data_IF_046689873840
#
_entry.id   IF_046689873840
#
_cell.length_a   1.000
_cell.length_b   1.000
_cell.length_c   1.000
_cell.angle_alpha   90.00
_cell.angle_beta   90.00
_cell.angle_gamma   90.00
#
_symmetry.space_group_name_H-M   'P 1'
#
loop_
_entity.id
_entity.type
_entity.pdbx_description
1 polymer ?
#
# COMPACT_ATOMS: atom_id res chain seq x y z
N UNK A 1 -2.53 6.86 5.97
CA UNK A 1 -1.29 5.77 6.26
C UNK A 1 -0.43 4.31 5.15
N UNK A 2 -1.67 4.04 4.21
CA UNK A 2 -1.24 3.40 3.11
C UNK A 2 -0.04 4.34 2.34
N UNK A 3 -0.56 5.38 1.78
CA UNK A 3 0.73 5.90 0.59
C UNK A 3 1.31 6.06 1.98
N UNK A 4 1.78 6.34 2.47
CA UNK A 4 2.73 6.50 3.79
C UNK A 4 3.48 5.41 3.68
N UNK A 5 2.97 4.29 3.98
CA UNK A 5 4.00 2.91 3.86
C UNK A 5 4.36 2.94 2.69
N UNK A 6 3.90 3.09 1.37
CA UNK A 6 3.91 3.11 -0.24
C UNK A 6 5.32 3.92 -0.08
N UNK A 7 5.17 5.04 0.05
CA UNK A 7 6.40 6.15 -0.07
C UNK A 7 7.52 5.19 0.74
N UNK A 8 7.66 5.31 1.81
CA UNK A 8 8.70 4.71 3.12
C UNK A 8 8.89 3.12 2.05
N UNK A 9 8.46 2.42 1.60
CA UNK A 9 8.94 0.97 1.16
C UNK A 9 9.44 1.21 0.26
N UNK A 10 8.77 1.61 -0.58
CA UNK A 10 9.12 2.12 -2.10
C UNK A 10 9.95 3.07 -2.75
N UNK A 11 10.01 4.57 -2.24
CA UNK A 11 9.93 5.56 -2.41
C UNK A 11 11.53 5.95 -2.05
N UNK A 12 11.65 5.12 -0.67
CA UNK A 12 12.79 5.99 -0.05
C UNK A 12 13.38 4.57 0.23
N UNK A 13 12.93 3.62 0.04
CA UNK A 13 13.57 2.35 -0.20
C UNK A 13 13.76 1.33 1.44
N UNK A 14 13.05 2.09 2.27
CA UNK A 14 13.43 1.65 3.60
C UNK A 14 12.99 0.24 3.92
N UNK A 15 13.66 -1.02 4.81
CA UNK A 15 13.69 -1.84 5.26
C UNK A 15 11.41 -1.92 6.01
N UNK A 16 11.03 -3.22 6.13
CA UNK A 16 9.85 -3.21 6.87
C UNK A 16 10.10 -2.64 8.42
N UNK A 17 11.39 -3.19 8.83
CA UNK A 17 11.54 -3.01 10.06
C UNK A 17 12.09 -1.36 10.56
N UNK A 18 13.08 -0.52 9.58
CA UNK A 18 13.09 0.46 9.43
C UNK A 18 11.84 1.41 8.38
N UNK A 19 10.81 1.40 8.28
CA UNK A 19 9.67 1.55 7.91
C UNK A 19 8.46 1.24 9.48
N UNK A 20 8.63 0.67 10.06
CA UNK A 20 8.02 0.25 11.36
C UNK A 20 8.73 1.52 12.12
N UNK A 21 9.76 1.36 12.66
CA UNK A 21 10.35 2.68 13.39
C UNK A 21 9.72 3.66 12.57
N UNK A 22 10.27 4.38 11.67
CA UNK A 22 9.34 5.48 11.18
C UNK A 22 8.23 6.02 11.29
N UNK A 23 7.37 4.89 11.25
CA UNK A 23 5.61 5.02 11.49
C UNK A 23 5.65 4.63 13.33
N UNK A 24 6.04 4.35 14.12
CA UNK A 24 6.17 4.24 15.39
C UNK A 24 5.02 3.11 15.32
N UNK A 25 4.93 2.28 14.73
CA UNK A 25 3.84 0.80 14.31
C UNK A 25 4.96 -0.54 14.65
N UNK A 26 3.87 -1.54 14.39
CA UNK A 26 4.77 -2.84 14.29
C UNK A 26 5.43 -3.07 13.21
N UNK A 27 6.05 -3.93 12.93
CA UNK A 27 6.20 -4.91 11.50
C UNK A 27 5.25 -5.24 11.15
N UNK A 28 4.75 -6.18 11.44
CA UNK A 28 2.77 -6.61 11.43
C UNK A 28 1.96 -5.38 10.87
N UNK A 29 1.88 -4.24 11.51
CA UNK A 29 0.95 -3.51 10.80
C UNK A 29 1.33 -2.64 9.71
N UNK A 30 2.95 -2.83 9.97
CA UNK A 30 3.45 -2.31 8.20
C UNK A 30 3.44 -2.75 6.92
N UNK A 31 3.42 -4.48 7.37
CA UNK A 31 2.98 -5.56 6.41
C UNK A 31 1.52 -5.62 6.38
N UNK A 32 0.64 -5.64 6.87
CA UNK A 32 -0.72 -5.23 6.59
C UNK A 32 -1.29 -4.00 5.86
N UNK A 33 -0.46 -2.98 6.26
CA UNK A 33 -0.51 -1.74 5.59
C UNK A 33 -0.30 -2.10 4.27
N UNK A 34 1.03 -2.29 3.58
CA UNK A 34 0.91 -2.46 2.55
C UNK A 34 0.78 -3.37 1.99
N UNK A 35 0.12 -4.37 2.23
CA UNK A 35 -0.84 -5.43 1.46
C UNK A 35 -2.06 -4.68 0.93
N UNK A 36 -2.76 -3.78 1.78
CA UNK A 36 -3.96 -3.42 1.61
C UNK A 36 -3.61 -1.59 0.81
N UNK A 37 -2.43 -1.63 0.95
CA UNK A 37 -2.22 -0.66 -0.02
C UNK A 37 -1.50 -1.18 -1.53
N UNK A 38 -1.07 -2.10 -1.48
CA UNK A 38 -1.09 -2.78 -2.88
C UNK A 38 -2.14 -3.16 -3.29
N UNK A 39 -3.25 -3.69 -2.67
CA UNK A 39 -4.67 -4.54 -3.33
C UNK A 39 -5.20 -2.98 -3.73
N UNK A 40 -5.07 -1.98 -2.68
CA UNK A 40 -6.22 -0.74 -3.31
C UNK A 40 -5.53 -0.07 -5.06
N UNK A 41 -4.15 0.03 -4.54
CA UNK A 41 -3.81 0.44 -6.12
C UNK A 41 -3.84 -0.75 -7.10
N UNK A 42 -3.80 -2.05 -7.18
CA UNK A 42 -4.77 -2.83 -8.35
C UNK A 42 -6.14 -2.64 -8.42
N UNK A 43 -6.47 -2.64 -7.49
CA UNK A 43 -8.09 -2.26 -8.09
C UNK A 43 -8.20 -0.52 -9.01
N UNK A 44 -7.40 0.24 -8.49
CA UNK A 44 -7.57 1.47 -9.57
C UNK A 44 -7.13 0.91 -10.90
N UNK A 45 -5.88 0.75 -10.89
CA UNK A 45 -5.23 0.02 -12.06
C UNK A 45 -6.07 -1.02 -12.76
N UNK A 46 -7.14 -1.44 -12.44
CA UNK A 46 -7.98 -2.65 -13.03
C UNK A 46 -6.82 -4.23 -13.23
N UNK A 47 -6.09 -4.28 -12.55
CA UNK A 47 -5.10 -5.49 -12.48
C UNK A 47 -6.07 -6.22 -11.47
N UNK A 48 -7.10 -6.11 -10.25
CA UNK A 48 -7.60 -7.06 -9.90
C UNK A 48 -8.85 -7.42 -10.93
N UNK A 49 -8.85 -8.67 -11.09
CA UNK A 49 -10.08 -8.70 -12.20
C UNK A 49 -11.26 -8.33 -12.23
N UNK A 50 -11.39 -7.46 -11.29
CA UNK A 50 -13.30 -6.57 -10.89
C UNK A 50 -12.90 -5.55 -11.79
N UNK A 51 -12.79 -5.68 -12.91
CA UNK A 51 -12.73 -4.79 -13.94
C UNK A 51 -14.32 -4.56 -14.35
N UNK A 52 -14.97 -3.97 -13.69
CA UNK A 52 -16.14 -3.14 -13.92
C UNK A 52 -15.96 -1.75 -14.44
N UNK A 53 -16.37 -1.62 -15.44
CA UNK A 53 -16.80 -0.38 -15.87
C UNK A 53 -17.33 0.52 -15.11
N UNK A 54 -16.84 1.58 -14.45
CA UNK A 54 -17.88 2.68 -14.12
C UNK A 54 -17.47 4.04 -15.32
N UNK A 55 -17.48 3.75 -16.13
CA UNK A 55 -17.87 4.54 -17.44
C UNK A 55 -19.55 5.86 -16.90
N UNK A 56 -19.04 7.27 -16.11
CA UNK A 56 -19.33 7.72 -15.94
C UNK A 56 -20.78 8.29 -16.74
N UNK A 57 -21.99 8.11 -16.35
CA UNK A 57 -23.41 8.95 -16.91
C UNK A 57 -23.03 10.38 -17.30
#
# INVERSE_FOLDING_TARGET
>A
LQRQVLNLRFGSELSVAETARAMGRTEGAVKFLQYSAIRAMQRVLGQDGTGGHAEQA
#
